data_IF_022599599291
#
_entry.id   IF_022599599291
#
_cell.length_a   1.000
_cell.length_b   1.000
_cell.length_c   1.000
_cell.angle_alpha   90.00
_cell.angle_beta   90.00
_cell.angle_gamma   90.00
#
_symmetry.space_group_name_H-M   'P 1'
#
loop_
_entity.id
_entity.type
_entity.pdbx_description
1 polymer ?
#
# COMPACT_ATOMS: atom_id res chain seq x y z
N UNK A 1 40.15 -70.33 46.00
CA UNK A 1 40.14 -69.42 47.30
C UNK A 1 41.17 -67.72 46.75
N UNK A 2 41.33 -66.67 47.52
CA UNK A 2 42.04 -65.71 47.28
C UNK A 2 41.60 -65.18 45.85
N UNK A 3 40.99 -64.07 45.72
CA UNK A 3 40.84 -63.00 46.84
C UNK A 3 42.12 -61.52 46.13
N UNK A 4 41.35 -61.13 44.75
CA UNK A 4 41.69 -59.65 44.70
C UNK A 4 42.55 -58.85 45.59
N UNK A 5 43.44 -58.57 44.72
CA UNK A 5 44.23 -57.04 45.09
C UNK A 5 44.86 -56.61 43.56
N UNK A 6 44.48 -55.42 43.23
CA UNK A 6 45.19 -54.38 42.46
C UNK A 6 46.45 -53.48 42.81
N UNK A 7 47.07 -53.59 42.26
CA UNK A 7 48.48 -52.55 42.20
C UNK A 7 48.29 -51.53 40.96
N UNK A 8 48.69 -50.30 41.20
CA UNK A 8 48.56 -49.37 39.91
C UNK A 8 50.07 -49.39 39.72
N UNK A 9 50.36 -48.58 38.29
CA UNK A 9 51.78 -47.93 38.07
C UNK A 9 50.81 -46.84 36.65
N UNK A 10 50.74 -45.43 37.39
CA UNK A 10 50.33 -44.33 36.54
C UNK A 10 50.57 -43.49 35.07
N UNK A 11 50.40 -43.22 33.98
CA UNK A 11 50.97 -42.45 33.40
C UNK A 11 49.66 -41.12 33.07
N UNK A 12 50.03 -40.52 34.18
CA UNK A 12 49.31 -38.56 33.99
C UNK A 12 49.35 -37.58 32.86
N UNK A 13 47.99 -38.26 32.27
CA UNK A 13 47.35 -36.41 30.88
C UNK A 13 46.90 -35.72 31.92
N UNK A 14 47.19 -34.53 32.04
CA UNK A 14 46.58 -33.19 32.58
C UNK A 14 45.20 -33.27 32.40
N UNK A 15 44.45 -33.42 33.02
CA UNK A 15 43.25 -32.42 32.56
C UNK A 15 42.93 -31.16 33.59
N UNK A 16 43.41 -30.49 33.64
CA UNK A 16 43.22 -29.07 34.60
C UNK A 16 41.60 -28.64 34.79
N UNK A 17 41.51 -28.60 35.93
CA UNK A 17 39.88 -28.55 36.27
C UNK A 17 39.08 -27.56 35.85
N UNK A 18 37.84 -27.31 35.93
CA UNK A 18 37.19 -26.80 36.58
C UNK A 18 37.06 -25.21 37.45
N UNK A 19 36.66 -24.25 37.21
CA UNK A 19 34.61 -24.28 38.31
C UNK A 19 33.74 -23.20 36.84
N UNK A 20 32.71 -23.82 36.76
CA UNK A 20 31.53 -22.20 36.99
C UNK A 20 30.51 -23.00 37.27
N UNK A 21 29.87 -22.88 38.41
CA UNK A 21 28.11 -23.21 38.67
C UNK A 21 27.55 -22.71 37.86
N UNK A 22 26.07 -23.02 37.51
CA UNK A 22 24.85 -22.66 37.99
C UNK A 22 24.05 -22.15 36.76
N UNK A 23 22.84 -22.62 36.46
CA UNK A 23 22.01 -22.04 36.39
C UNK A 23 21.08 -21.79 34.69
N UNK A 24 19.77 -22.20 34.27
CA UNK A 24 19.41 -22.09 32.93
C UNK A 24 19.84 -22.27 31.17
N UNK A 25 19.20 -23.61 30.61
CA UNK A 25 18.90 -23.91 29.53
C UNK A 25 18.87 -22.59 29.19
N UNK A 26 19.36 -21.42 28.04
CA UNK A 26 18.81 -20.76 27.06
C UNK A 26 19.53 -21.60 26.17
N UNK A 27 17.93 -22.23 25.24
CA UNK A 27 17.62 -22.46 24.38
C UNK A 27 18.48 -20.84 23.21
N UNK A 28 19.00 -21.19 22.81
CA UNK A 28 19.51 -20.19 21.55
C UNK A 28 18.52 -19.94 20.41
N UNK A 29 17.87 -18.73 20.77
CA UNK A 29 16.66 -18.53 19.99
C UNK A 29 17.27 -18.51 18.41
N UNK A 30 16.64 -19.29 17.59
CA UNK A 30 17.21 -19.61 16.34
C UNK A 30 16.67 -18.43 15.27
N UNK A 31 18.14 -17.31 15.05
CA UNK A 31 17.98 -15.97 14.44
C UNK A 31 17.41 -16.26 13.20
N UNK A 32 16.76 -17.27 12.33
CA UNK A 32 16.53 -17.41 11.41
C UNK A 32 14.86 -18.05 10.75
N UNK A 33 14.30 -17.27 11.96
CA UNK A 33 12.62 -17.46 11.73
C UNK A 33 11.97 -16.62 11.64
N UNK A 34 11.24 -16.50 10.99
CA UNK A 34 10.27 -15.14 11.42
C UNK A 34 9.59 -15.42 12.36
N UNK A 35 9.76 -14.19 13.58
CA UNK A 35 8.84 -14.41 14.71
C UNK A 35 7.72 -12.56 14.58
N UNK A 36 6.62 -12.84 14.77
CA UNK A 36 5.62 -12.12 14.48
C UNK A 36 4.57 -12.68 15.15
N UNK A 37 3.05 -11.98 15.93
CA UNK A 37 2.43 -12.29 16.44
C UNK A 37 0.98 -11.26 15.81
N UNK A 38 0.57 -11.14 15.45
CA UNK A 38 -0.93 -11.07 14.62
C UNK A 38 -1.63 -10.09 15.10
N UNK A 39 -1.22 -10.25 16.76
CA UNK A 39 -2.22 -9.65 17.68
C UNK A 39 -1.48 -7.96 18.04
N UNK A 40 -0.41 -7.86 17.64
CA UNK A 40 0.13 -7.24 18.01
C UNK A 40 0.98 -6.42 16.69
N UNK A 41 0.08 -6.34 15.10
CA UNK A 41 0.02 -5.83 14.33
C UNK A 41 -0.66 -4.74 14.38
N UNK A 42 -0.59 -3.44 13.76
CA UNK A 42 -1.40 -2.62 13.55
C UNK A 42 -1.99 -2.59 12.17
N UNK A 43 -1.09 -2.18 11.32
CA UNK A 43 -1.62 -2.16 9.95
C UNK A 43 -0.42 -2.73 8.97
N UNK A 44 -0.99 -3.23 8.12
CA UNK A 44 0.10 -3.62 6.70
C UNK A 44 0.08 -2.95 5.91
N UNK A 45 0.88 -1.97 5.51
CA UNK A 45 0.83 -1.31 3.97
C UNK A 45 1.42 -2.01 3.58
N UNK A 46 0.51 -2.50 2.25
CA UNK A 46 1.14 -3.20 0.82
C UNK A 46 1.27 -2.39 -0.44
N UNK A 47 2.30 -2.83 -0.90
CA UNK A 47 2.50 -1.64 -2.38
C UNK A 47 2.77 -3.08 -3.65
N UNK A 48 1.81 -3.18 -4.21
CA UNK A 48 2.53 -3.84 -5.49
C UNK A 48 3.01 -2.90 -6.92
N UNK A 49 4.04 -3.87 -7.02
CA UNK A 49 5.02 -2.59 -8.04
C UNK A 49 4.14 -1.33 -8.81
N UNK A 50 4.52 -0.16 -8.40
CA UNK A 50 4.56 0.77 -9.29
C UNK A 50 3.22 1.65 -8.78
N UNK A 51 1.73 0.72 -8.08
CA UNK A 51 0.43 1.01 -7.38
C UNK A 51 0.94 1.82 -6.24
N UNK A 52 -0.37 2.87 -5.96
CA UNK A 52 -0.36 2.80 -4.65
C UNK A 52 -0.36 2.35 -3.36
N UNK A 53 0.39 2.53 -2.17
CA UNK A 53 0.28 1.66 -1.41
C UNK A 53 -1.47 1.28 -0.94
N UNK A 54 -1.88 0.10 -0.82
CA UNK A 54 -3.08 0.05 -0.01
C UNK A 54 -2.38 -0.55 1.42
N UNK A 55 -3.61 -0.37 2.26
CA UNK A 55 -3.34 -1.22 3.91
C UNK A 55 -4.48 -2.28 4.27
N UNK A 56 -4.02 -3.17 5.02
CA UNK A 56 -4.21 -4.39 5.30
C UNK A 56 -4.86 -3.47 6.87
N UNK A 57 -5.92 -3.31 7.35
CA UNK A 57 -6.09 -3.15 8.69
C UNK A 57 -6.93 -4.17 9.76
N UNK A 58 -7.19 -5.61 9.18
CA UNK A 58 -8.12 -6.23 9.80
C UNK A 58 -7.57 -7.42 10.38
N UNK A 59 -8.25 -8.21 11.50
CA UNK A 59 -6.91 -8.63 12.21
C UNK A 59 -7.15 -10.37 11.31
N UNK A 60 -8.44 -10.59 10.56
CA UNK A 60 -8.43 -11.99 10.24
C UNK A 60 -6.90 -12.09 8.77
N UNK A 61 -6.93 -10.98 7.84
CA UNK A 61 -6.06 -10.88 7.52
C UNK A 61 -4.63 -10.69 8.16
N UNK A 62 -4.44 -10.05 9.06
CA UNK A 62 -3.06 -10.05 9.74
C UNK A 62 -2.55 -11.71 10.24
N UNK A 63 -3.54 -12.38 10.71
CA UNK A 63 -4.04 -13.93 10.83
C UNK A 63 -3.40 -15.19 9.60
N UNK A 64 -3.53 -14.27 8.56
CA UNK A 64 -3.04 -15.03 7.33
C UNK A 64 -1.64 -14.91 6.77
N UNK A 65 -1.65 -13.39 7.29
CA UNK A 65 -0.30 -12.87 7.04
C UNK A 65 0.89 -13.49 7.40
N UNK A 66 0.69 -13.70 9.07
CA UNK A 66 1.52 -13.83 9.83
C UNK A 66 1.77 -15.12 9.27
N UNK A 67 0.62 -16.08 9.34
CA UNK A 67 0.53 -17.45 9.26
C UNK A 67 1.71 -17.98 7.97
N UNK A 68 1.23 -17.39 7.04
CA UNK A 68 1.75 -17.67 5.25
C UNK A 68 3.45 -17.27 5.92
N UNK A 69 4.12 -16.44 6.22
CA UNK A 69 5.36 -15.93 6.35
C UNK A 69 6.20 -16.47 7.58
N UNK A 70 5.56 -16.64 8.42
CA UNK A 70 6.42 -17.72 9.75
C UNK A 70 6.52 -18.76 9.66
N UNK A 71 5.60 -19.77 8.66
CA UNK A 71 5.64 -20.72 7.84
C UNK A 71 7.04 -21.46 6.88
N UNK A 72 7.52 -20.06 6.58
CA UNK A 72 8.57 -19.83 5.27
C UNK A 72 9.96 -20.72 5.64
N UNK A 73 10.11 -21.46 5.16
CA UNK A 73 11.65 -22.18 5.54
C UNK A 73 13.01 -21.45 4.64
N UNK A 74 13.77 -21.16 5.28
CA UNK A 74 15.18 -20.28 5.69
C UNK A 74 16.21 -20.45 4.58
N UNK A 75 16.34 -20.09 3.70
CA UNK A 75 17.65 -20.40 3.25
C UNK A 75 18.86 -19.13 3.01
N UNK A 76 20.08 -19.34 3.65
CA UNK A 76 21.48 -18.52 3.46
C UNK A 76 21.91 -18.30 2.22
N UNK A 77 21.42 -18.47 0.79
CA UNK A 77 21.95 -18.84 -0.18
C UNK A 77 21.45 -16.87 -0.91
N UNK A 78 22.59 -16.44 -1.48
CA UNK A 78 22.47 -14.76 -1.52
C UNK A 78 21.61 -15.32 -3.21
N UNK A 79 21.19 -14.57 -3.82
CA UNK A 79 19.65 -15.27 -5.15
C UNK A 79 20.36 -13.33 -5.65
N UNK A 80 20.57 -13.65 -7.44
CA UNK A 80 20.54 -12.41 -8.09
C UNK A 80 19.08 -12.61 -8.42
N UNK A 81 18.05 -11.26 -7.93
CA UNK A 81 16.44 -11.18 -8.20
C UNK A 81 16.47 -9.80 -8.58
N UNK A 82 15.06 -10.06 -9.79
CA UNK A 82 14.35 -9.16 -10.47
C UNK A 82 13.91 -8.00 -9.11
N UNK A 83 13.30 -7.28 -9.70
CA UNK A 83 12.70 -6.20 -8.57
C UNK A 83 10.90 -7.02 -7.91
N UNK A 84 10.98 -7.13 -6.94
CA UNK A 84 10.12 -7.61 -6.48
C UNK A 84 8.40 -7.30 -6.79
N UNK A 85 7.55 -8.02 -6.75
CA UNK A 85 6.22 -7.92 -7.06
C UNK A 85 5.18 -7.53 -5.98
N UNK A 86 5.78 -7.80 -4.51
CA UNK A 86 4.96 -6.89 -3.97
C UNK A 86 5.82 -6.24 -2.23
N UNK A 87 5.92 -5.00 -1.90
CA UNK A 87 6.43 -4.79 -0.64
C UNK A 87 5.51 -5.04 0.48
N UNK A 88 5.81 -5.51 1.76
CA UNK A 88 4.53 -4.88 2.31
C UNK A 88 5.47 -4.19 3.82
N UNK A 89 5.08 -2.98 4.67
CA UNK A 89 5.68 -2.64 5.77
C UNK A 89 4.31 -2.66 7.12
N UNK A 90 4.61 -4.01 7.89
CA UNK A 90 3.97 -4.29 8.99
C UNK A 90 4.74 -3.75 9.88
N UNK A 91 3.07 -2.72 10.35
CA UNK A 91 3.38 -1.57 11.65
C UNK A 91 2.72 -2.25 12.85
N UNK A 92 3.85 -2.37 14.12
CA UNK A 92 3.34 -3.05 15.36
C UNK A 92 2.99 -1.80 16.33
N UNK A 93 2.19 -2.60 17.05
CA UNK A 93 1.73 -1.54 18.36
C UNK A 93 2.97 -1.01 19.18
N UNK A 94 4.16 -1.48 19.16
CA UNK A 94 4.88 -0.83 20.03
C UNK A 94 6.05 -0.12 19.22
N UNK A 95 5.37 0.23 18.30
CA UNK A 95 5.92 1.81 16.99
C UNK A 95 6.88 0.79 16.40
N UNK A 96 7.57 -0.53 16.22
CA UNK A 96 8.71 -1.05 15.18
C UNK A 96 8.06 -1.17 14.23
N UNK A 97 8.30 -1.03 13.04
CA UNK A 97 8.21 -1.52 11.53
C UNK A 97 9.11 -2.51 11.02
N UNK A 98 7.89 -3.84 10.03
CA UNK A 98 8.99 -4.83 9.69
C UNK A 98 8.73 -4.80 7.82
N UNK A 99 9.65 -4.41 7.19
CA UNK A 99 9.68 -4.65 5.82
C UNK A 99 9.50 -5.92 5.03
N UNK A 100 8.56 -6.38 4.32
CA UNK A 100 9.41 -7.85 3.86
C UNK A 100 8.80 -7.37 2.15
N UNK A 101 9.82 -8.03 1.52
CA UNK A 101 9.84 -7.86 -0.04
C UNK A 101 9.39 -9.23 -1.02
N UNK A 102 8.34 -9.31 -1.53
CA UNK A 102 8.24 -10.63 -1.83
C UNK A 102 8.08 -10.72 -3.61
N UNK A 103 8.27 -12.24 -3.93
CA UNK A 103 8.10 -12.92 -5.83
C UNK A 103 7.36 -14.01 -5.49
N UNK A 104 6.08 -13.70 -5.68
CA UNK A 104 4.72 -14.46 -5.43
C UNK A 104 3.98 -14.56 -6.81
N UNK A 105 4.19 -13.54 -8.12
CA UNK A 105 3.58 -13.50 -8.80
C UNK A 105 3.73 -14.90 -9.97
N UNK A 106 3.01 -15.13 -10.99
CA UNK A 106 3.22 -16.05 -12.10
C UNK A 106 3.81 -17.23 -11.66
N UNK A 107 5.16 -17.65 -12.17
CA UNK A 107 5.95 -18.89 -12.25
C UNK A 107 7.05 -18.52 -11.07
N UNK A 108 7.52 -17.35 -10.30
CA UNK A 108 8.10 -16.89 -9.32
C UNK A 108 7.52 -17.75 -8.09
N UNK A 109 8.89 -18.70 -7.43
CA UNK A 109 9.45 -19.59 -6.94
C UNK A 109 8.75 -19.64 -5.24
N UNK A 110 7.92 -18.38 -5.17
CA UNK A 110 7.15 -17.88 -3.71
C UNK A 110 8.51 -17.55 -2.87
N UNK A 111 9.26 -16.31 -3.18
CA UNK A 111 10.18 -16.00 -2.57
C UNK A 111 9.84 -14.54 -1.33
N UNK A 112 10.63 -14.37 -0.28
CA UNK A 112 10.28 -13.91 0.27
C UNK A 112 11.52 -13.33 0.48
N UNK A 113 12.24 -11.97 1.20
CA UNK A 113 12.97 -11.24 1.93
C UNK A 113 12.39 -10.30 3.01
N UNK A 114 13.35 -10.42 4.40
CA UNK A 114 12.76 -9.57 5.19
C UNK A 114 14.16 -8.47 5.46
N UNK A 115 13.61 -7.45 5.77
CA UNK A 115 14.76 -6.42 5.61
C UNK A 115 15.40 -6.29 6.90
N UNK A 116 17.38 -6.25 6.78
CA UNK A 116 18.02 -6.23 7.10
C UNK A 116 17.96 -7.29 8.21
N UNK A 117 17.67 -8.71 6.69
CA UNK A 117 18.19 -10.14 7.35
C UNK A 117 18.53 -10.40 6.22
N UNK A 118 19.78 -11.40 6.52
CA UNK A 118 20.48 -12.15 6.09
C UNK A 118 19.60 -13.31 4.93
N UNK A 119 20.24 -13.74 3.59
CA UNK A 119 19.39 -15.05 3.02
C UNK A 119 17.89 -14.19 2.72
N UNK A 120 16.99 -15.30 2.30
CA UNK A 120 15.70 -15.13 1.72
C UNK A 120 15.35 -16.19 2.65
N UNK A 121 13.68 -16.82 1.80
CA UNK A 121 12.78 -17.52 2.55
C UNK A 121 11.85 -17.95 1.65
N UNK A 122 11.44 -19.15 1.40
CA UNK A 122 10.73 -19.99 0.61
C UNK A 122 8.91 -20.26 1.09
N UNK A 123 8.18 -19.63 0.31
CA UNK A 123 6.56 -19.77 1.00
C UNK A 123 6.49 -21.43 0.29
N UNK A 124 5.76 -22.07 0.92
CA UNK A 124 4.85 -22.83 0.35
C UNK A 124 4.03 -22.75 -0.12
N UNK A 125 3.69 -23.71 -1.79
CA UNK A 125 2.46 -23.40 -2.58
C UNK A 125 1.40 -22.83 -2.01
N UNK A 126 1.37 -23.29 -0.71
CA UNK A 126 0.22 -23.17 -0.07
C UNK A 126 -0.38 -21.52 0.24
N UNK A 127 1.29 -20.92 0.81
CA UNK A 127 1.65 -19.96 1.70
C UNK A 127 1.47 -19.04 0.82
N UNK A 128 1.83 -19.39 -0.36
CA UNK A 128 2.37 -18.08 -1.65
C UNK A 128 0.69 -18.02 -2.11
N UNK A 129 -0.35 -19.18 -2.79
CA UNK A 129 -1.39 -18.94 -2.82
C UNK A 129 -2.05 -18.23 -1.95
N UNK A 130 -1.74 -18.40 -0.84
CA UNK A 130 -2.98 -17.76 0.39
C UNK A 130 -2.92 -15.90 0.35
N UNK A 131 -1.53 -16.02 0.19
CA UNK A 131 -0.39 -14.33 0.37
C UNK A 131 -1.12 -14.36 -0.52
N UNK A 132 -1.25 -14.18 -2.38
CA UNK A 132 -1.60 -14.24 -3.30
C UNK A 132 -2.83 -13.01 -3.39
N UNK A 133 -3.76 -14.35 -2.73
CA UNK A 133 -5.08 -14.81 -2.73
C UNK A 133 -5.46 -12.95 -1.94
N UNK A 134 -5.08 -13.24 -0.53
CA UNK A 134 -4.88 -12.11 0.21
C UNK A 134 -4.55 -10.66 -0.28
N UNK A 135 -3.02 -10.50 -1.24
CA UNK A 135 -2.68 -9.46 -1.58
C UNK A 135 -3.46 -8.69 -2.49
N UNK A 136 -4.08 -9.54 -3.44
CA UNK A 136 -4.76 -9.30 -4.56
C UNK A 136 -6.05 -9.14 -4.15
N UNK A 137 -6.89 -9.72 -3.33
CA UNK A 137 -7.76 -9.08 -2.49
C UNK A 137 -8.19 -7.68 -2.03
N UNK A 138 -6.99 -7.30 -1.28
CA UNK A 138 -7.07 -5.97 -1.14
C UNK A 138 -6.83 -5.10 -2.10
N UNK A 139 -6.53 -5.55 -3.23
CA UNK A 139 -6.15 -4.42 -4.83
C UNK A 139 -7.69 -5.05 -5.52
N UNK A 140 -8.51 -5.92 -5.28
CA UNK A 140 -9.87 -6.32 -6.06
C UNK A 140 -11.10 -5.94 -5.19
N UNK A 141 -10.89 -5.63 -4.00
CA UNK A 141 -11.59 -4.99 -3.09
C UNK A 141 -12.46 -3.51 -3.62
N UNK A 142 -12.02 -3.17 -4.47
CA UNK A 142 -12.65 -1.88 -5.63
C UNK A 142 -13.71 -2.25 -6.33
N UNK A 143 -13.41 -3.64 -6.56
CA UNK A 143 -14.57 -4.00 -7.70
C UNK A 143 -15.90 -5.17 -7.25
N UNK A 144 -16.31 -5.25 -6.30
CA UNK A 144 -17.64 -6.00 -5.88
C UNK A 144 -17.51 -6.22 -4.06
N UNK A 145 -18.24 -5.57 -3.31
CA UNK A 145 -19.87 -5.82 -2.30
C UNK A 145 -19.28 -6.65 -1.28
N UNK A 146 -19.14 -6.69 -0.05
CA UNK A 146 -20.34 -6.54 0.97
C UNK A 146 -19.98 -6.53 2.29
N UNK A 147 -20.16 -5.38 3.07
CA UNK A 147 -19.96 -5.43 4.47
C UNK A 147 -19.10 -6.09 5.58
N UNK A 148 -18.29 -5.83 6.35
CA UNK A 148 -18.30 -4.40 7.37
C UNK A 148 -16.81 -4.19 7.65
N UNK A 149 -16.11 -2.95 7.10
CA UNK A 149 -16.86 -1.24 7.72
C UNK A 149 -16.01 -0.40 6.57
N UNK A 150 -16.93 -0.10 5.16
CA UNK A 150 -16.78 0.81 4.62
C UNK A 150 -16.51 2.28 5.36
N UNK A 151 -15.71 2.50 5.37
CA UNK A 151 -15.49 4.19 6.19
C UNK A 151 -16.32 4.88 4.38
N UNK A 152 -17.43 5.33 5.05
CA UNK A 152 -18.12 6.24 4.32
C UNK A 152 -17.40 7.36 3.22
N UNK A 153 -17.33 6.72 1.54
CA UNK A 153 -16.90 7.72 0.82
C UNK A 153 -17.93 8.89 0.10
N UNK A 154 -17.13 9.97 -0.68
CA UNK A 154 -18.37 10.92 -1.37
C UNK A 154 -18.07 10.03 -2.20
N UNK A 155 -19.27 10.77 -3.35
CA UNK A 155 -19.55 9.91 -5.02
C UNK A 155 -18.64 10.33 -5.49
N UNK A 156 -18.28 9.32 -6.55
CA UNK A 156 -16.93 9.14 -7.76
C UNK A 156 -17.45 9.70 -8.52
N UNK A 157 -16.85 10.62 -10.10
CA UNK A 157 -17.08 11.57 -10.92
C UNK A 157 -16.43 11.04 -12.08
N UNK A 158 -17.22 10.75 -13.20
CA UNK A 158 -16.98 10.51 -14.69
C UNK A 158 -16.73 11.77 -15.25
N UNK A 159 -15.65 11.71 -16.09
CA UNK A 159 -15.59 13.29 -16.68
C UNK A 159 -15.22 13.16 -18.31
N UNK A 160 -15.92 14.02 -18.92
CA UNK A 160 -16.08 13.44 -20.58
C UNK A 160 -15.24 15.20 -20.63
N UNK A 161 -14.08 14.94 -21.63
CA UNK A 161 -13.51 16.12 -22.45
C UNK A 161 -12.36 15.40 -23.28
N UNK A 162 -12.50 16.40 -24.57
CA UNK A 162 -11.82 16.30 -25.63
C UNK A 162 -12.28 14.98 -26.30
N UNK A 163 -13.61 14.33 -26.37
CA UNK A 163 -13.67 13.19 -26.70
C UNK A 163 -13.39 12.25 -25.67
N UNK A 164 -12.72 11.99 -24.73
CA UNK A 164 -12.05 11.13 -24.03
C UNK A 164 -13.16 10.84 -22.61
N UNK A 165 -13.60 9.72 -22.17
CA UNK A 165 -14.04 9.75 -20.67
C UNK A 165 -13.28 8.83 -19.91
N UNK A 166 -13.36 9.39 -18.27
CA UNK A 166 -12.40 8.50 -17.22
C UNK A 166 -12.47 9.42 -16.33
N UNK A 167 -12.77 8.41 -15.13
CA UNK A 167 -13.07 8.97 -13.23
C UNK A 167 -11.65 9.98 -13.24
N UNK A 168 -11.94 10.94 -12.55
CA UNK A 168 -11.67 11.88 -11.86
C UNK A 168 -10.96 11.22 -10.68
N UNK A 169 -9.50 11.92 -10.13
CA UNK A 169 -9.18 11.31 -8.87
C UNK A 169 -9.72 11.95 -7.57
N UNK A 170 -9.85 11.25 -7.08
CA UNK A 170 -10.24 11.81 -5.52
C UNK A 170 -9.08 12.56 -4.76
N UNK A 171 -9.16 13.64 -4.45
CA UNK A 171 -8.29 13.71 -3.59
C UNK A 171 -8.78 14.47 -2.22
N UNK A 172 -8.32 15.07 -0.68
CA UNK A 172 -8.86 15.27 0.03
C UNK A 172 -10.29 15.12 0.75
N UNK A 173 -11.06 14.84 1.20
CA UNK A 173 -12.51 14.98 1.96
C UNK A 173 -12.45 14.94 3.13
N UNK A 174 -13.42 14.68 3.89
CA UNK A 174 -14.62 14.59 4.60
C UNK A 174 -15.90 14.60 4.45
N UNK A 175 -16.49 13.12 4.76
CA UNK A 175 -17.57 12.57 4.77
C UNK A 175 -17.95 11.75 5.78
N UNK A 176 -19.77 12.34 6.53
CA UNK A 176 -20.30 11.67 6.82
C UNK A 176 -21.79 10.84 6.57
N UNK A 177 -21.74 9.66 6.55
CA UNK A 177 -22.91 8.94 6.30
C UNK A 177 -23.10 7.98 7.76
N UNK A 178 -24.36 7.39 7.88
CA UNK A 178 -24.55 7.09 9.02
C UNK A 178 -24.72 6.95 10.32
N UNK A 179 -23.70 8.14 10.72
CA UNK A 179 -23.24 8.49 12.36
C UNK A 179 -21.79 7.75 12.10
N UNK A 180 -20.90 7.65 10.86
CA UNK A 180 -19.60 7.74 10.70
C UNK A 180 -18.89 8.50 9.88
N UNK A 181 -18.08 9.16 10.70
CA UNK A 181 -17.72 10.55 10.16
C UNK A 181 -16.05 10.53 9.85
N UNK A 182 -15.41 10.68 8.43
CA UNK A 182 -14.41 10.41 8.02
C UNK A 182 -13.88 11.67 7.67
N UNK A 183 -12.47 11.98 8.20
CA UNK A 183 -11.75 12.40 7.19
C UNK A 183 -10.27 12.32 6.49
N UNK A 184 -10.12 12.14 4.97
CA UNK A 184 -8.80 11.96 4.59
C UNK A 184 -8.21 12.60 4.32
N UNK A 185 -6.90 13.51 4.62
CA UNK A 185 -6.25 14.48 3.68
C UNK A 185 -4.96 13.27 2.80
N UNK A 186 -5.51 14.36 1.84
CA UNK A 186 -4.45 13.52 0.28
C UNK A 186 -3.38 14.37 0.05
N UNK A 187 -2.24 13.61 -0.94
CA UNK A 187 -1.13 14.18 -1.41
C UNK A 187 -1.49 15.80 -2.28
N UNK A 188 -0.36 16.44 -2.87
CA UNK A 188 -1.26 17.31 -3.35
C UNK A 188 -1.63 17.20 -5.15
N UNK A 189 -2.04 18.35 -5.54
CA UNK A 189 -2.87 17.94 -6.62
C UNK A 189 -2.23 17.85 -8.11
N UNK A 190 -0.55 17.98 -7.61
CA UNK A 190 0.32 17.51 -8.91
C UNK A 190 0.48 16.63 -8.68
N UNK A 191 0.84 15.49 -7.61
CA UNK A 191 1.23 14.27 -7.30
C UNK A 191 0.28 13.10 -7.67
N UNK A 192 -1.19 13.83 -7.23
CA UNK A 192 -2.26 12.80 -7.49
C UNK A 192 -2.61 12.87 -8.93
N UNK A 193 -2.24 13.92 -9.84
CA UNK A 193 -2.62 13.60 -11.32
C UNK A 193 -1.28 12.75 -11.85
N UNK A 194 -0.25 12.77 -11.48
CA UNK A 194 0.32 11.88 -11.53
C UNK A 194 0.46 9.87 -11.46
N UNK A 195 -1.06 9.87 -11.30
CA UNK A 195 -1.31 8.67 -11.10
C UNK A 195 -2.50 8.31 -12.15
N UNK A 196 -2.67 9.60 -12.75
CA UNK A 196 -3.55 9.35 -13.83
C UNK A 196 -3.38 8.83 -14.67
N UNK A 197 -4.49 7.61 -15.35
CA UNK A 197 -4.24 6.43 -16.66
C UNK A 197 -4.22 7.57 -17.85
N UNK A 198 -5.30 8.39 -18.15
CA UNK A 198 -6.05 9.28 -19.43
C UNK A 198 -5.45 10.00 -19.01
N UNK A 199 -4.50 10.57 -20.24
CA UNK A 199 -3.80 12.08 -20.11
C UNK A 199 -4.86 12.43 -21.42
N UNK A 200 -6.19 13.03 -21.37
CA UNK A 200 -6.91 13.41 -22.06
C UNK A 200 -5.97 15.14 -22.99
N UNK A 201 -6.43 15.07 -24.08
CA UNK A 201 -6.20 16.00 -24.71
C UNK A 201 -7.36 17.00 -25.55
N UNK A 202 -7.10 18.75 -25.17
CA UNK A 202 -8.48 19.00 -25.60
C UNK A 202 -8.02 20.40 -26.24
N UNK A 203 -9.05 21.23 -26.61
CA UNK A 203 -8.61 22.75 -27.30
C UNK A 203 -9.31 23.59 -25.93
N UNK A 204 -8.42 24.69 -25.25
CA UNK A 204 -9.04 25.45 -24.54
C UNK A 204 -10.22 25.86 -24.84
N UNK A 205 -11.37 26.17 -24.02
CA UNK A 205 -12.48 25.98 -24.36
C UNK A 205 -12.99 25.36 -24.79
N UNK A 206 -13.10 24.27 -25.01
CA UNK A 206 -14.16 22.73 -24.78
C UNK A 206 -14.86 22.89 -23.55
N UNK A 207 -15.58 22.26 -23.61
CA UNK A 207 -16.77 21.74 -22.68
C UNK A 207 -16.11 20.32 -21.96
N UNK A 208 -16.20 20.16 -20.71
CA UNK A 208 -16.26 19.28 -19.73
C UNK A 208 -17.28 19.13 -19.20
N UNK A 209 -17.64 17.84 -18.84
CA UNK A 209 -18.86 17.33 -18.31
C UNK A 209 -18.40 16.43 -17.32
N UNK A 210 -19.17 17.13 -16.09
CA UNK A 210 -19.09 15.76 -14.88
C UNK A 210 -20.11 15.22 -13.79
N UNK A 211 -20.20 13.89 -14.47
CA UNK A 211 -21.48 13.25 -13.91
C UNK A 211 -20.72 12.70 -12.82
N UNK A 212 -21.51 13.19 -11.38
CA UNK A 212 -21.52 12.72 -10.33
C UNK A 212 -22.36 11.58 -10.37
N UNK A 213 -21.70 9.93 -9.54
CA UNK A 213 -22.78 9.15 -9.02
C UNK A 213 -23.41 9.33 -8.01
N UNK A 214 -23.84 10.51 -7.55
CA UNK A 214 -24.81 11.64 -6.77
C UNK A 214 -24.29 12.91 -6.91
N UNK A 215 -24.61 13.64 -7.32
CA UNK A 215 -24.93 14.87 -7.32
C UNK A 215 -24.72 16.11 -6.04
N UNK A 216 -23.77 17.19 -6.20
CA UNK A 216 -23.52 18.12 -5.11
C UNK A 216 -24.59 18.81 -4.95
N UNK A 217 -24.73 19.38 -4.07
CA UNK A 217 -25.18 20.72 -3.42
C UNK A 217 -24.64 22.12 -4.25
N UNK A 218 -23.16 22.10 -4.23
CA UNK A 218 -22.63 23.38 -4.47
C UNK A 218 -21.20 22.78 -4.89
N UNK A 219 -20.91 23.16 -6.30
CA UNK A 219 -19.59 22.79 -7.06
C UNK A 219 -18.54 24.16 -7.08
N UNK A 220 -17.50 24.20 -6.69
CA UNK A 220 -16.46 25.32 -7.52
C UNK A 220 -15.43 24.72 -8.29
N UNK A 221 -15.16 25.32 -9.50
CA UNK A 221 -13.99 24.49 -10.36
C UNK A 221 -12.79 25.68 -10.41
N UNK A 222 -11.74 25.71 -9.82
CA UNK A 222 -10.28 26.08 -10.22
C UNK A 222 -9.44 25.38 -11.41
N UNK A 223 -9.20 26.17 -11.99
CA UNK A 223 -7.88 26.00 -12.96
C UNK A 223 -6.37 26.42 -12.39
N UNK A 224 -5.20 25.51 -11.78
CA UNK A 224 -4.29 25.67 -11.59
C UNK A 224 -3.07 25.36 -12.92
N UNK A 225 -2.05 25.95 -13.11
CA UNK A 225 -1.20 26.19 -14.12
C UNK A 225 0.62 25.88 -13.97
N UNK A 226 0.43 24.26 -13.21
CA UNK A 226 2.09 24.02 -12.99
C UNK A 226 3.39 24.43 -13.81
N UNK A 227 4.20 25.56 -13.52
CA UNK A 227 4.98 26.05 -14.11
C UNK A 227 5.10 27.18 -14.40
N UNK A 228 3.74 27.69 -14.61
CA UNK A 228 3.23 29.23 -15.44
C UNK A 228 3.32 30.10 -13.92
N UNK A 229 3.67 31.08 -14.14
CA UNK A 229 3.75 32.68 -13.20
C UNK A 229 2.22 32.44 -13.16
N UNK A 230 1.27 32.30 -14.60
CA UNK A 230 -0.47 32.17 -14.08
C UNK A 230 -0.83 32.07 -12.71
N UNK A 231 -1.57 33.20 -12.07
CA UNK A 231 -2.60 32.62 -11.23
C UNK A 231 -3.60 31.53 -10.92
N UNK A 232 -3.98 30.85 -9.95
CA UNK A 232 -5.06 30.27 -10.57
C UNK A 232 -6.84 30.71 -11.08
N UNK A 233 -7.28 30.30 -11.44
CA UNK A 233 -8.43 30.41 -12.22
C UNK A 233 -9.74 29.87 -11.37
N UNK A 234 -10.64 30.91 -11.04
CA UNK A 234 -11.93 30.22 -10.84
C UNK A 234 -13.05 30.14 -12.09
N UNK A 235 -13.27 29.16 -12.32
CA UNK A 235 -14.30 28.77 -13.45
C UNK A 235 -15.73 28.76 -13.54
N UNK A 236 -16.27 29.33 -14.30
CA UNK A 236 -17.88 29.64 -14.26
C UNK A 236 -18.15 27.77 -14.45
N UNK A 237 -18.80 27.20 -13.73
CA UNK A 237 -19.78 25.76 -13.53
C UNK A 237 -21.44 26.53 -14.08
N UNK A 238 -21.56 25.36 -14.72
CA UNK A 238 -23.25 25.40 -14.97
C UNK A 238 -23.46 24.13 -15.81
N UNK A 239 -24.93 23.47 -14.95
CA UNK A 239 -25.01 21.71 -14.65
C UNK A 239 -24.11 20.75 -14.91
N UNK A 240 -23.41 20.78 -13.92
CA UNK A 240 -22.01 20.04 -13.33
C UNK A 240 -20.95 20.37 -14.78
N UNK A 241 -20.93 21.59 -15.68
CA UNK A 241 -20.35 21.31 -16.77
C UNK A 241 -19.81 23.09 -16.26
N UNK A 242 -18.12 22.85 -17.39
CA UNK A 242 -17.12 23.90 -17.38
C UNK A 242 -16.92 24.34 -18.54
N UNK A 243 -16.12 25.50 -18.70
CA UNK A 243 -14.62 25.24 -19.90
C UNK A 243 -13.43 25.56 -19.74
N UNK A 244 -12.84 24.35 -20.30
CA UNK A 244 -11.49 24.32 -20.03
C UNK A 244 -10.69 26.20 -20.22
N UNK A 245 -9.67 26.52 -19.29
CA UNK A 245 -9.47 27.90 -19.34
C UNK A 245 -8.55 27.98 -20.48
N UNK A 246 -8.69 29.49 -21.21
CA UNK A 246 -7.25 29.92 -22.29
C UNK A 246 -5.98 29.39 -21.89
N UNK A 247 -5.48 28.93 -23.31
CA UNK A 247 -3.71 28.71 -22.83
C UNK A 247 -3.41 27.63 -23.49
N UNK A 248 -2.24 26.93 -23.58
CA UNK A 248 -2.27 25.88 -23.85
C UNK A 248 -0.88 25.20 -23.09
N UNK A 249 -1.25 24.24 -22.44
CA UNK A 249 -0.21 23.43 -21.70
C UNK A 249 -0.81 22.50 -20.79
N UNK A 250 0.22 22.56 -19.80
CA UNK A 250 -0.82 21.31 -19.01
C UNK A 250 -1.60 22.27 -18.20
N UNK A 251 -2.94 21.98 -17.68
CA UNK A 251 -3.83 22.42 -16.60
C UNK A 251 -4.30 21.64 -15.87
N UNK A 252 -4.27 21.72 -14.47
CA UNK A 252 -5.16 20.87 -13.88
C UNK A 252 -6.53 21.48 -13.02
N UNK A 253 -7.67 21.11 -13.65
CA UNK A 253 -8.85 21.47 -12.71
C UNK A 253 -9.24 20.75 -11.08
N UNK A 254 -9.35 21.17 -10.26
CA UNK A 254 -9.27 21.47 -8.93
C UNK A 254 -10.90 20.92 -8.82
N UNK A 255 -11.67 19.87 -8.59
CA UNK A 255 -13.09 20.57 -8.33
C UNK A 255 -13.05 20.42 -6.99
N UNK A 256 -14.39 21.12 -6.46
CA UNK A 256 -14.49 21.33 -4.70
C UNK A 256 -15.73 21.16 -4.97
N UNK A 257 -16.48 19.82 -4.20
CA UNK A 257 -17.91 19.77 -4.43
C UNK A 257 -18.25 19.51 -2.74
N UNK A 258 -19.49 19.94 -2.43
CA UNK A 258 -20.19 19.84 -1.28
C UNK A 258 -21.60 19.03 -1.23
N UNK A 259 -21.78 18.39 -0.03
CA UNK A 259 -23.16 17.44 0.01
C UNK A 259 -23.70 17.61 1.40
N UNK A 260 -25.30 17.13 1.69
CA UNK A 260 -25.24 17.05 3.20
C UNK A 260 -24.40 16.31 3.85
N UNK A 261 -23.47 15.23 3.49
CA UNK A 261 -22.76 14.06 4.02
C UNK A 261 -21.61 14.35 4.48
N UNK A 262 -20.91 15.99 3.67
CA UNK A 262 -19.65 16.19 3.64
C UNK A 262 -19.01 16.96 2.10
N UNK A 263 -17.94 17.06 2.69
CA UNK A 263 -17.28 17.21 1.04
C UNK A 263 -16.22 16.65 0.85
N UNK A 264 -15.43 16.99 -0.82
CA UNK A 264 -14.65 16.15 -1.14
C UNK A 264 -13.66 17.06 -2.31
N UNK A 265 -12.33 16.68 -2.70
CA UNK A 265 -11.91 17.21 -3.62
C UNK A 265 -11.69 16.43 -4.80
N UNK A 266 -11.44 16.55 -5.99
CA UNK A 266 -11.42 16.20 -6.99
C UNK A 266 -10.05 16.61 -8.18
N UNK A 267 -9.43 16.12 -8.60
CA UNK A 267 -8.57 16.60 -9.50
C UNK A 267 -8.80 15.75 -11.02
N UNK A 268 -7.91 16.68 -12.03
CA UNK A 268 -7.72 16.15 -13.35
C UNK A 268 -6.79 16.96 -13.93
N UNK A 269 -6.06 16.09 -14.97
CA UNK A 269 -4.61 17.22 -15.72
C UNK A 269 -5.67 16.89 -17.02
N UNK A 270 -5.57 17.87 -18.02
CA UNK A 270 -5.60 18.19 -19.36
C UNK A 270 -4.89 18.94 -19.88
N UNK A 271 -4.35 18.05 -21.29
CA UNK A 271 -3.51 18.30 -22.38
C UNK A 271 -4.24 19.33 -23.08
N UNK A 272 -4.09 20.79 -22.64
CA UNK A 272 -4.77 21.80 -23.60
C UNK A 272 -3.94 22.32 -24.69
N UNK A 273 -4.98 22.36 -26.11
CA UNK A 273 -3.75 23.08 -27.11
C UNK A 273 -4.75 24.39 -27.48
N UNK A 274 -4.42 25.53 -28.03
CA UNK A 274 -5.33 26.58 -28.66
C UNK A 274 -5.55 26.60 -30.50
N UNK A 275 -6.89 26.20 -30.83
CA UNK A 275 -7.41 26.57 -31.52
C UNK A 275 -6.51 27.25 -32.78
N UNK A 276 -6.61 26.50 -33.99
CA UNK A 276 -5.69 27.18 -34.82
C UNK A 276 -7.25 27.73 -35.88
N UNK A 277 -7.03 29.14 -35.68
CA UNK A 277 -7.76 29.62 -36.69
C UNK A 277 -7.16 29.40 -38.04
#
# INVERSE_FOLDING_TARGET
MNKTALLLLTLTLLFIGLVSCGNTGNEIKQADQIELDANNIVSINLIERKQPTTTISDTSSFERFVQAITTAEYDRGQLDIAPSDYRTTVNMKDGISYEFSFWIVGSNNGLLIKSGQMGHYRLSDTSKKDLLDLFQSTFNEDKNSSEDTVNPQPPSVQVTVGGEQFEAIQGSYCWNDNGKGVCVDIASNVELVSIQKVHSKAISGDQVELEFSYAPKEMEVMASFPGEERPDEALSVDKNSFQLAAGSGRHLYIIHARWPQGSASYVIEVQCSVSKK
#
